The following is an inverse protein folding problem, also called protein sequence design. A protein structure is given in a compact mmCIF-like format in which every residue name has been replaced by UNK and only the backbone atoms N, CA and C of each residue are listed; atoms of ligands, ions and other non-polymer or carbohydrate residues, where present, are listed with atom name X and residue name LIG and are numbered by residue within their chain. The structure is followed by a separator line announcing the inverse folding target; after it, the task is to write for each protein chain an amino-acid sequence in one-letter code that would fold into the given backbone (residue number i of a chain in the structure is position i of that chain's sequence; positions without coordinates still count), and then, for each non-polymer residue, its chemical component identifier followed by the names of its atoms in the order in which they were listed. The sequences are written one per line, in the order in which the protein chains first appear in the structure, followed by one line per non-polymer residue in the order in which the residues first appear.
data_IF_508894265059
#
_entry.id   IF_508894265059
#
_cell.length_a   1.000
_cell.length_b   1.000
_cell.length_c   1.000
_cell.angle_alpha   90.00
_cell.angle_beta   90.00
_cell.angle_gamma   90.00
#
_symmetry.space_group_name_H-M   'P 1'
#
loop_
_entity.id
_entity.type
_entity.pdbx_description
1 polymer ?
#
# COMPACT_ATOMS: atom_id res chain seq x y z
N UNK A 1 -25.52 6.08 -1.21
CA UNK A 1 -24.44 6.53 -0.47
C UNK A 1 -23.48 6.09 0.47
N UNK A 2 -22.65 5.29 0.90
CA UNK A 2 -22.48 5.04 2.13
C UNK A 2 -21.65 6.62 2.16
N UNK A 3 -22.02 6.79 3.64
CA UNK A 3 -21.32 7.88 4.15
C UNK A 3 -19.79 7.54 4.58
N UNK A 4 -19.22 8.40 3.77
CA UNK A 4 -17.46 8.50 4.43
C UNK A 4 -17.48 8.49 5.67
N UNK A 5 -16.74 7.12 6.31
CA UNK A 5 -16.67 7.10 7.61
C UNK A 5 -15.13 8.15 8.21
N UNK A 6 -15.68 8.95 8.73
CA UNK A 6 -14.63 9.83 9.89
C UNK A 6 -13.74 9.33 10.61
N UNK A 7 -12.29 9.34 9.88
CA UNK A 7 -11.59 9.07 11.04
C UNK A 7 -11.30 9.07 12.48
N UNK A 8 -10.78 8.81 13.18
CA UNK A 8 -10.40 9.12 14.89
C UNK A 8 -9.35 10.29 14.73
N UNK A 9 -10.01 11.28 15.21
CA UNK A 9 -8.46 12.14 15.22
C UNK A 9 -8.14 12.27 17.12
N UNK A 10 -6.72 13.00 17.12
CA UNK A 10 -5.93 13.37 18.37
C UNK A 10 -7.09 14.01 19.58
N UNK A 11 -8.23 14.73 18.88
CA UNK A 11 -9.47 14.95 20.32
C UNK A 11 -10.37 13.78 20.64
N UNK A 12 -10.85 13.08 19.79
CA UNK A 12 -11.76 12.00 20.16
C UNK A 12 -10.77 10.77 20.75
N UNK A 13 -9.07 11.05 20.68
CA UNK A 13 -8.76 9.67 21.75
C UNK A 13 -8.42 10.72 23.14
N UNK A 14 -8.26 12.03 23.23
CA UNK A 14 -8.11 12.73 24.35
C UNK A 14 -9.78 12.31 25.35
N UNK A 15 -10.38 12.50 24.24
CA UNK A 15 -12.09 12.42 25.50
C UNK A 15 -12.39 11.14 25.60
N UNK A 16 -11.57 10.23 24.81
CA UNK A 16 -11.96 8.86 25.12
C UNK A 16 -11.42 8.48 26.30
N UNK A 17 -10.01 8.24 26.55
CA UNK A 17 -9.14 8.87 27.69
C UNK A 17 -9.89 8.83 29.10
N UNK A 18 -10.09 10.59 28.65
CA UNK A 18 -10.67 11.33 30.27
C UNK A 18 -12.32 10.51 30.25
N UNK A 19 -13.12 10.07 29.28
CA UNK A 19 -13.93 9.36 29.88
C UNK A 19 -13.91 7.73 30.51
N UNK A 20 -12.40 7.08 30.62
CA UNK A 20 -12.28 6.00 30.71
C UNK A 20 -11.67 6.28 32.41
N UNK A 21 -10.80 7.17 32.54
CA UNK A 21 -10.23 7.45 33.94
C UNK A 21 -11.21 8.00 34.83
N UNK A 22 -12.58 9.15 34.12
CA UNK A 22 -13.25 9.63 35.06
C UNK A 22 -14.68 8.22 35.26
N UNK A 23 -14.70 6.89 34.76
CA UNK A 23 -15.32 6.03 34.86
C UNK A 23 -15.35 5.34 36.77
N UNK A 24 -14.06 5.89 36.95
CA UNK A 24 -13.89 5.18 38.61
C UNK A 24 -14.11 3.62 38.66
N UNK A 25 -14.86 3.27 39.52
CA UNK A 25 -15.61 1.88 40.29
C UNK A 25 -15.77 1.39 39.24
N UNK A 26 -16.90 1.57 38.00
CA UNK A 26 -17.00 1.02 37.14
C UNK A 26 -16.55 0.99 35.64
N UNK A 27 -15.13 1.34 35.73
CA UNK A 27 -14.62 1.45 34.54
C UNK A 27 -13.91 -0.12 34.31
N UNK A 28 -13.45 -1.38 35.41
CA UNK A 28 -13.20 -2.43 35.14
C UNK A 28 -14.31 -3.48 34.87
N UNK A 29 -15.35 -3.25 35.42
CA UNK A 29 -16.53 -4.09 34.44
C UNK A 29 -16.69 -3.95 33.23
N UNK A 30 -16.69 -2.51 32.64
CA UNK A 30 -17.12 -1.61 31.36
C UNK A 30 -15.88 -2.04 30.60
N UNK A 31 -14.61 -1.98 31.05
CA UNK A 31 -13.22 -2.12 30.30
C UNK A 31 -13.26 -3.73 29.42
N UNK A 32 -13.38 -4.63 30.84
CA UNK A 32 -13.47 -5.90 30.78
C UNK A 32 -14.67 -6.41 29.41
N UNK A 33 -15.93 -6.19 29.92
CA UNK A 33 -16.96 -6.02 28.36
C UNK A 33 -16.59 -5.75 27.01
N UNK A 34 -16.03 -4.31 27.64
CA UNK A 34 -15.47 -4.36 25.72
C UNK A 34 -14.51 -4.84 25.60
N UNK A 35 -13.27 -4.91 25.95
CA UNK A 35 -12.45 -5.92 25.40
C UNK A 35 -12.98 -7.78 25.42
N UNK A 36 -13.79 -7.97 26.17
CA UNK A 36 -14.27 -9.42 25.60
C UNK A 36 -15.20 -9.55 24.58
N UNK A 37 -15.85 -8.30 23.71
CA UNK A 37 -16.85 -8.47 22.68
C UNK A 37 -16.08 -7.66 21.63
N UNK A 38 -14.44 -7.31 21.78
CA UNK A 38 -13.95 -6.81 20.15
C UNK A 38 -12.94 -8.02 20.43
N UNK A 39 -13.44 -8.69 21.08
CA UNK A 39 -12.16 -9.92 21.32
C UNK A 39 -12.79 -10.71 20.45
N UNK A 40 -13.92 -11.21 20.64
CA UNK A 40 -15.45 -12.53 19.84
C UNK A 40 -15.60 -11.79 18.51
N UNK A 41 -15.51 -10.02 18.27
CA UNK A 41 -15.94 -9.53 16.74
C UNK A 41 -14.65 -9.66 16.42
N UNK A 42 -13.17 -9.29 16.48
CA UNK A 42 -11.98 -9.82 15.87
C UNK A 42 -11.81 -11.68 15.55
N UNK A 43 -12.55 -12.39 16.49
CA UNK A 43 -11.84 -13.60 16.59
C UNK A 43 -12.85 -14.31 15.40
N UNK A 44 -14.36 -14.13 15.41
CA UNK A 44 -15.25 -14.04 14.55
C UNK A 44 -15.16 -13.28 12.92
N UNK A 45 -14.61 -12.10 13.03
CA UNK A 45 -14.01 -11.34 12.20
C UNK A 45 -15.60 -10.56 11.62
N UNK A 46 -16.31 -10.24 12.71
CA UNK A 46 -17.37 -9.51 12.56
C UNK A 46 -17.48 -8.19 12.80
N UNK A 47 -18.48 -7.21 11.79
CA UNK A 47 -18.40 -5.74 12.19
C UNK A 47 -19.34 -5.38 13.68
N UNK A 48 -20.57 -6.42 13.73
CA UNK A 48 -21.51 -6.36 14.87
C UNK A 48 -21.46 -7.07 15.64
N UNK A 49 -21.84 -6.78 16.99
CA UNK A 49 -21.93 -8.15 17.72
C UNK A 49 -23.53 -8.83 18.24
N UNK A 50 -24.10 -7.89 18.10
CA UNK A 50 -26.15 -8.06 17.99
C UNK A 50 -26.31 -7.68 19.46
N UNK A 51 -26.93 -6.99 19.24
CA UNK A 51 -27.61 -6.21 21.17
C UNK A 51 -28.01 -7.63 22.10
N UNK A 52 -28.58 -8.71 21.53
CA UNK A 52 -28.84 -10.22 22.06
C UNK A 52 -27.38 -10.71 22.58
N UNK A 53 -26.70 -10.34 21.90
CA UNK A 53 -25.36 -11.01 22.64
C UNK A 53 -24.17 -9.76 23.37
N UNK A 54 -24.92 -8.63 23.50
CA UNK A 54 -24.03 -7.89 24.29
C UNK A 54 -25.15 -7.59 25.35
N UNK A 55 -26.38 -7.76 25.52
CA UNK A 55 -26.83 -7.66 26.55
C UNK A 55 -26.55 -8.76 27.48
N UNK A 56 -26.80 -10.52 27.24
CA UNK A 56 -26.02 -11.64 27.57
C UNK A 56 -24.60 -11.19 28.21
N UNK A 57 -23.77 -10.87 27.85
CA UNK A 57 -22.00 -10.30 28.23
C UNK A 57 -22.09 -9.23 29.04
N UNK A 58 -22.84 -8.04 28.86
CA UNK A 58 -23.42 -7.19 30.13
C UNK A 58 -23.65 -8.13 31.46
N UNK A 59 -24.67 -8.83 31.47
CA UNK A 59 -25.24 -9.33 32.28
C UNK A 59 -23.66 -10.24 33.18
N UNK A 60 -23.13 -10.61 32.42
CA UNK A 60 -22.16 -11.86 32.82
C UNK A 60 -20.87 -11.29 32.93
N UNK A 61 -21.08 -9.53 33.21
CA UNK A 61 -19.80 -8.70 33.91
C UNK A 61 -20.50 -7.96 34.48
N UNK A 62 -21.85 -7.65 34.75
CA UNK A 62 -22.30 -7.19 35.64
C UNK A 62 -22.35 -5.80 35.67
N UNK A 63 -22.37 -5.87 34.38
CA UNK A 63 -22.38 -4.39 33.72
C UNK A 63 -24.16 -3.61 33.72
N UNK A 64 -24.54 -2.54 34.10
CA UNK A 64 -25.87 -2.20 34.03
C UNK A 64 -26.15 -1.09 33.20
N UNK A 65 -26.90 -0.55 32.49
CA UNK A 65 -26.88 0.72 31.67
C UNK A 65 -26.80 2.34 32.37
N UNK A 66 -27.01 2.42 33.55
CA UNK A 66 -26.85 3.19 34.44
C UNK A 66 -25.24 3.11 34.72
N UNK A 67 -24.47 2.46 34.82
CA UNK A 67 -23.60 2.04 35.25
C UNK A 67 -22.33 2.62 33.79
N UNK A 68 -23.25 1.98 32.65
CA UNK A 68 -22.16 1.99 31.64
C UNK A 68 -22.38 3.99 31.26
N UNK A 69 -23.33 4.61 31.83
CA UNK A 69 -23.14 5.99 31.02
C UNK A 69 -21.30 6.86 31.60
N UNK A 70 -21.30 7.45 30.16
CA UNK A 70 -20.13 8.46 30.18
C UNK A 70 -20.59 9.23 29.67
N UNK A 71 -19.66 10.90 29.54
CA UNK A 71 -19.85 11.50 29.03
C UNK A 71 -19.72 12.17 27.61
N UNK A 72 -18.73 10.92 26.96
CA UNK A 72 -18.98 10.40 25.48
C UNK A 72 -20.32 9.63 25.13
N UNK A 73 -20.95 9.40 25.99
CA UNK A 73 -21.80 8.13 25.80
C UNK A 73 -22.16 7.64 26.99
N UNK A 74 -23.55 6.40 26.32
CA UNK A 74 -23.49 5.46 27.38
C UNK A 74 -23.25 4.18 26.46
N UNK A 75 -21.59 3.52 26.90
CA UNK A 75 -21.28 2.73 26.05
C UNK A 75 -21.43 1.31 25.78
N UNK A 76 -22.63 0.83 26.77
CA UNK A 76 -23.73 -0.35 26.09
C UNK A 76 -24.32 -0.14 24.96
N UNK A 77 -24.95 1.01 25.57
CA UNK A 77 -25.82 1.37 24.36
C UNK A 77 -25.60 2.05 22.71
N UNK A 78 -23.90 2.10 22.79
CA UNK A 78 -23.14 2.10 21.81
C UNK A 78 -22.45 0.90 21.64
N UNK A 79 -22.61 -0.21 22.14
CA UNK A 79 -21.81 -1.72 21.67
C UNK A 79 -22.98 -2.42 21.17
N UNK A 80 -24.23 -2.20 21.64
CA UNK A 80 -25.34 -2.68 21.40
C UNK A 80 -26.11 -2.26 19.98
N UNK A 81 -25.91 -1.05 19.70
CA UNK A 81 -26.14 -0.52 18.37
C UNK A 81 -24.90 -0.56 16.75
N UNK A 82 -23.95 -0.27 17.33
CA UNK A 82 -22.93 -0.37 16.87
C UNK A 82 -22.03 1.42 17.25
N UNK A 83 -20.89 1.48 16.75
CA UNK A 83 -20.56 3.02 17.17
C UNK A 83 -20.60 3.78 15.52
N UNK A 84 -21.61 4.75 15.88
CA UNK A 84 -21.62 5.44 14.73
C UNK A 84 -20.27 6.92 14.39
N UNK A 85 -20.27 7.27 15.32
CA UNK A 85 -19.36 8.31 15.46
C UNK A 85 -17.88 8.15 15.93
N UNK A 86 -16.85 8.95 15.36
CA UNK A 86 -15.68 9.02 15.47
C UNK A 86 -14.96 8.64 16.73
N UNK A 87 -16.00 9.29 17.66
CA UNK A 87 -15.92 9.46 19.11
C UNK A 87 -16.19 7.77 19.77
N UNK A 88 -17.07 7.64 19.51
CA UNK A 88 -17.69 6.41 19.77
C UNK A 88 -17.24 5.32 19.56
N UNK A 89 -16.42 5.19 18.54
CA UNK A 89 -15.32 4.35 17.92
C UNK A 89 -13.55 4.22 18.89
N UNK A 90 -13.73 5.16 19.13
CA UNK A 90 -12.53 6.17 19.80
C UNK A 90 -12.92 5.39 21.38
N UNK A 91 -13.96 5.63 22.21
CA UNK A 91 -14.14 4.95 23.09
C UNK A 91 -14.97 3.52 23.59
N UNK A 92 -14.90 2.75 22.83
CA UNK A 92 -15.48 1.16 22.55
C UNK A 92 -13.64 1.09 22.58
N UNK A 93 -12.94 1.69 22.09
CA UNK A 93 -11.16 1.02 21.45
C UNK A 93 -10.80 1.53 23.07
N UNK A 94 -10.92 2.91 23.61
CA UNK A 94 -10.47 2.77 24.87
C UNK A 94 -11.16 2.40 26.13
N UNK A 95 -12.19 1.86 26.40
CA UNK A 95 -12.16 0.69 27.03
C UNK A 95 -11.98 -0.86 27.16
N UNK A 96 -11.89 -1.30 25.84
CA UNK A 96 -11.48 -2.55 25.78
C UNK A 96 -9.71 -2.83 25.73
N UNK A 97 -8.76 -1.22 25.55
CA UNK A 97 -7.80 -1.56 25.94
C UNK A 97 -7.44 -1.70 27.32
N UNK A 98 -7.88 -0.45 28.17
CA UNK A 98 -8.24 -0.56 30.03
C UNK A 98 -8.92 -2.11 30.35
N UNK A 99 -9.19 -2.46 29.07
CA UNK A 99 -9.75 -4.50 29.98
C UNK A 99 -8.39 -5.26 29.88
N UNK A 100 -7.58 -4.73 29.52
CA UNK A 100 -6.33 -5.60 29.23
C UNK A 100 -5.45 -5.18 30.41
N UNK A 101 -5.71 -4.05 31.07
CA UNK A 101 -5.20 -3.86 33.07
C UNK A 101 -6.15 -4.31 33.79
N UNK A 102 -7.24 -4.99 33.68
CA UNK A 102 -7.92 -5.58 34.75
C UNK A 102 -7.86 -7.48 34.50
N UNK A 103 -6.46 -7.90 34.02
CA UNK A 103 -6.12 -9.30 33.68
C UNK A 103 -5.02 -9.38 34.78
N UNK A 104 -5.52 -10.98 35.32
CA UNK A 104 -4.62 -11.18 36.52
C UNK A 104 -3.25 -11.02 35.46
N UNK A 105 -2.29 -11.81 36.47
CA UNK A 105 -1.08 -11.83 36.40
C UNK A 105 -0.27 -13.00 35.38
N UNK A 106 -1.07 -14.19 36.26
CA UNK A 106 -1.01 -15.86 35.78
C UNK A 106 -1.72 -15.65 34.28
N UNK A 107 -2.40 -14.73 33.75
CA UNK A 107 -2.74 -15.10 32.19
C UNK A 107 -2.47 -13.78 31.06
N UNK A 108 -1.70 -13.12 31.81
CA UNK A 108 -0.94 -11.61 31.53
C UNK A 108 -0.68 -12.15 30.27
N UNK A 109 0.32 -12.55 29.66
CA UNK A 109 1.35 -12.74 28.73
C UNK A 109 0.14 -13.73 27.47
N UNK A 110 -0.78 -14.75 27.63
CA UNK A 110 -1.55 -15.24 27.13
C UNK A 110 -2.30 -14.04 26.46
N UNK A 111 -3.27 -13.22 27.37
CA UNK A 111 -4.16 -12.18 26.77
C UNK A 111 -3.68 -11.19 25.91
N UNK A 112 -2.17 -10.35 26.47
CA UNK A 112 -1.35 -9.83 25.38
C UNK A 112 -1.49 -10.04 23.89
N UNK A 113 -1.01 -11.20 24.25
CA UNK A 113 -0.68 -12.16 23.16
C UNK A 113 -2.23 -12.69 21.74
N UNK A 114 -3.23 -12.88 22.59
CA UNK A 114 -4.42 -12.62 21.85
C UNK A 114 -4.95 -11.09 21.17
N UNK A 115 -4.80 -10.23 22.17
CA UNK A 115 -4.85 -8.99 22.01
C UNK A 115 -4.33 -8.26 21.12
N UNK A 116 -3.27 -8.68 20.74
CA UNK A 116 -2.10 -8.22 19.34
C UNK A 116 -2.67 -8.96 18.11
N UNK A 117 -3.08 -10.09 18.36
CA UNK A 117 -4.03 -10.95 16.73
C UNK A 117 -5.04 -10.28 16.85
N UNK A 118 -5.86 -10.18 17.45
CA UNK A 118 -6.94 -9.53 17.25
C UNK A 118 -6.87 -8.06 17.11
N UNK A 119 -6.00 -7.35 17.55
CA UNK A 119 -5.91 -5.92 16.84
C UNK A 119 -5.33 -5.99 15.45
N UNK A 120 -4.48 -7.30 14.97
CA UNK A 120 -4.45 -6.89 13.64
C UNK A 120 -5.87 -6.84 12.47
N UNK A 121 -6.94 -7.15 13.01
CA UNK A 121 -8.19 -7.58 11.96
C UNK A 121 -8.92 -5.97 12.63
N UNK A 122 -8.61 -5.72 13.66
CA UNK A 122 -9.74 -4.66 14.10
C UNK A 122 -8.81 -3.30 13.40
N UNK A 123 -7.44 -3.21 13.50
CA UNK A 123 -6.45 -1.77 12.69
C UNK A 123 -6.40 -2.12 11.11
N UNK A 124 -7.10 -3.05 10.72
CA UNK A 124 -6.51 -3.41 9.23
C UNK A 124 -7.82 -3.20 8.54
N UNK A 125 -9.31 -3.97 9.22
CA UNK A 125 -10.56 -4.41 8.47
C UNK A 125 -11.38 -3.93 8.98
N UNK A 126 -11.59 -2.45 9.85
CA UNK A 126 -12.38 -1.81 11.02
C UNK A 126 -12.11 -0.36 10.95
N UNK A 127 -12.87 0.31 11.48
CA UNK A 127 -12.60 1.91 12.10
C UNK A 127 -12.14 1.78 13.66
N UNK A 128 -12.27 0.89 14.44
CA UNK A 128 -11.29 0.71 15.43
C UNK A 128 -9.67 0.54 15.35
N UNK A 129 -9.26 1.78 15.84
CA UNK A 129 -7.77 2.24 16.45
C UNK A 129 -7.65 1.95 17.80
N UNK A 130 -6.99 0.77 17.77
CA UNK A 130 -6.67 0.63 19.59
C UNK A 130 -5.46 0.73 20.25
N UNK A 131 -4.06 0.62 19.27
CA UNK A 131 -2.78 1.17 19.50
C UNK A 131 -2.88 2.57 20.14
N UNK A 132 -3.11 3.88 19.74
CA UNK A 132 -3.04 5.03 20.17
C UNK A 132 -3.86 4.81 21.91
N UNK A 133 -4.05 3.75 22.31
CA UNK A 133 -4.56 3.77 23.54
C UNK A 133 -4.03 3.28 24.55
N UNK A 134 -2.93 2.50 24.15
CA UNK A 134 -1.85 1.78 24.68
C UNK A 134 -1.12 2.00 25.87
N UNK A 135 -0.20 3.08 25.25
CA UNK A 135 0.38 4.19 26.27
C UNK A 135 -0.23 5.12 27.40
N UNK A 136 -1.68 5.34 27.14
CA UNK A 136 -2.22 6.35 27.69
C UNK A 136 -3.10 5.67 29.09
N UNK A 137 -3.32 4.31 28.56
CA UNK A 137 -4.32 4.09 29.81
C UNK A 137 -3.90 2.53 30.23
N UNK A 138 -2.49 2.22 29.76
CA UNK A 138 -1.67 0.91 30.63
C UNK A 138 -0.71 1.61 30.99
N UNK A 139 -0.37 0.98 32.16
CA UNK A 139 0.89 1.10 32.94
C UNK A 139 2.13 0.74 32.03
N UNK A 140 3.26 1.40 32.06
CA UNK A 140 4.24 0.95 31.83
C UNK A 140 4.33 -0.01 31.73
N UNK A 141 4.73 -1.33 32.54
CA UNK A 141 5.01 -2.21 32.16
C UNK A 141 4.11 -3.30 31.68
N UNK A 142 3.03 -3.04 31.60
CA UNK A 142 1.76 -3.52 31.01
C UNK A 142 1.70 -3.38 29.45
N UNK A 143 1.89 -1.91 28.92
CA UNK A 143 1.97 -1.41 27.49
C UNK A 143 3.49 -2.23 27.32
N UNK A 144 4.33 -2.30 28.26
CA UNK A 144 5.75 -2.68 27.52
C UNK A 144 5.89 -4.20 26.80
N UNK A 145 5.28 -4.96 27.25
CA UNK A 145 4.52 -6.63 27.26
C UNK A 145 3.33 -6.36 25.73
N UNK A 146 2.36 -5.21 25.70
CA UNK A 146 1.80 -4.97 24.30
C UNK A 146 3.11 -4.97 23.25
N UNK A 147 4.22 -3.86 23.23
CA UNK A 147 4.95 -3.49 22.62
C UNK A 147 5.85 -4.77 22.05
N UNK A 148 6.56 -5.25 23.04
CA UNK A 148 7.09 -6.36 23.02
C UNK A 148 6.78 -7.72 21.95
N UNK A 149 5.20 -7.86 22.72
CA UNK A 149 4.67 -8.71 21.56
C UNK A 149 4.58 -8.53 20.18
N UNK A 150 3.90 -7.36 19.85
CA UNK A 150 3.62 -6.94 18.84
C UNK A 150 4.93 -6.73 17.87
N UNK A 151 6.28 -6.62 18.34
CA UNK A 151 7.44 -6.40 17.58
C UNK A 151 7.75 -8.18 17.50
N UNK A 152 7.90 -8.61 18.46
CA UNK A 152 7.87 -10.36 18.62
C UNK A 152 7.42 -11.13 17.19
N UNK A 153 5.49 -10.60 16.94
CA UNK A 153 4.75 -11.00 15.83
C UNK A 153 4.94 -10.57 14.80
N UNK A 154 5.71 -9.57 14.92
CA UNK A 154 6.22 -9.28 12.83
C UNK A 154 7.74 -10.16 12.57
N UNK A 155 8.55 -9.77 13.56
CA UNK A 155 9.21 -11.20 14.02
C UNK A 155 8.88 -13.05 13.29
N UNK A 156 8.17 -13.38 14.11
CA UNK A 156 7.40 -14.34 13.68
C UNK A 156 6.89 -14.68 12.05
N UNK A 157 6.05 -13.40 11.91
CA UNK A 157 5.51 -13.91 10.76
C UNK A 157 6.48 -13.11 9.23
N UNK A 158 7.58 -12.41 9.59
CA UNK A 158 8.53 -12.14 8.38
C UNK A 158 9.41 -13.65 8.03
N UNK A 159 9.70 -14.35 9.16
CA UNK A 159 10.37 -15.17 8.60
C UNK A 159 9.85 -16.55 7.70
N UNK A 160 10.74 -17.16 7.12
CA UNK A 160 10.19 -18.60 6.01
C UNK A 160 9.43 -17.61 4.88
N UNK A 161 8.47 -18.65 4.84
CA UNK A 161 7.42 -18.53 4.14
C UNK A 161 6.08 -17.09 4.04
N UNK A 162 6.37 -17.05 5.22
CA UNK A 162 5.10 -16.10 5.93
C UNK A 162 5.72 -14.53 4.91
N UNK A 163 7.29 -14.50 5.40
CA UNK A 163 7.67 -13.22 4.72
C UNK A 163 7.35 -12.75 3.22
N UNK A 164 7.47 -14.05 2.54
CA UNK A 164 7.32 -13.75 1.10
C UNK A 164 5.52 -13.38 1.13
N UNK A 165 4.80 -13.52 1.38
CA UNK A 165 3.46 -13.29 1.21
C UNK A 165 2.88 -12.12 1.36
N UNK A 166 2.27 -10.88 0.59
CA UNK A 166 1.70 -9.33 0.26
C UNK A 166 0.70 -9.35 1.92
N UNK A 167 0.00 -10.12 1.88
CA UNK A 167 -1.01 -10.11 3.17
C UNK A 167 0.06 -9.66 4.28
N UNK A 168 0.88 -10.68 4.67
CA UNK A 168 1.45 -10.59 5.85
C UNK A 168 2.27 -9.59 6.00
N UNK A 169 3.09 -8.70 4.51
CA UNK A 169 3.93 -7.31 4.72
C UNK A 169 3.17 -6.33 5.32
N UNK A 170 1.57 -6.51 4.60
CA UNK A 170 0.84 -5.45 4.63
C UNK A 170 0.66 -5.32 6.41
N UNK A 171 0.48 -6.34 7.23
CA UNK A 171 0.00 -6.54 8.04
C UNK A 171 0.94 -6.27 9.04
N UNK A 172 2.53 -6.72 8.80
CA UNK A 172 3.42 -5.82 9.60
C UNK A 172 4.02 -4.41 9.52
N UNK A 173 3.43 -3.90 8.34
CA UNK A 173 3.21 -2.49 8.20
C UNK A 173 2.34 -1.91 9.24
N UNK A 174 1.48 -2.17 9.28
CA UNK A 174 0.54 -1.70 10.08
C UNK A 174 1.25 -1.87 11.58
N UNK A 175 1.63 -2.75 12.09
CA UNK A 175 2.33 -3.12 13.27
C UNK A 175 3.82 -2.42 13.74
N UNK A 176 4.59 -1.95 12.33
CA UNK A 176 5.67 -1.30 12.62
C UNK A 176 5.41 0.19 13.09
N UNK A 177 4.45 0.70 12.06
CA UNK A 177 3.73 2.06 11.89
C UNK A 177 3.07 2.40 13.56
N UNK A 178 2.54 1.05 14.06
CA UNK A 178 1.96 1.28 15.65
C UNK A 178 3.27 1.72 16.33
N UNK A 179 3.95 0.74 16.45
CA UNK A 179 5.33 0.64 17.05
C UNK A 179 5.69 2.02 17.07
N UNK A 180 6.42 2.67 15.82
CA UNK A 180 6.67 4.03 15.58
C UNK A 180 6.35 5.27 15.68
N UNK A 181 4.91 4.89 16.20
CA UNK A 181 3.80 6.06 16.48
C UNK A 181 4.06 6.12 17.67
N UNK A 182 4.25 5.29 18.10
CA UNK A 182 4.38 5.52 19.85
C UNK A 182 5.78 6.25 20.58
N UNK A 183 5.72 7.00 21.36
CA UNK A 183 6.95 7.66 22.30
C UNK A 183 7.24 6.95 23.42
N UNK A 184 6.96 5.92 23.87
CA UNK A 184 7.53 4.99 24.92
C UNK A 184 8.54 4.57 24.54
N UNK A 185 9.24 4.23 25.48
CA UNK A 185 10.97 3.46 25.30
C UNK A 185 10.58 2.15 24.79
N UNK A 186 10.02 1.67 25.95
CA UNK A 186 9.69 0.21 25.68
C UNK A 186 9.14 -0.20 23.75
N UNK A 187 8.35 1.10 23.29
CA UNK A 187 8.19 0.38 21.52
C UNK A 187 9.41 0.68 20.93
N UNK A 188 10.19 1.91 20.75
CA UNK A 188 11.14 2.41 20.48
C UNK A 188 12.26 0.94 20.52
N UNK A 189 13.16 0.44 21.88
CA UNK A 189 13.16 -0.55 21.84
C UNK A 189 12.68 -2.17 21.05
N UNK A 190 11.47 -2.08 21.06
CA UNK A 190 10.79 -3.13 20.46
C UNK A 190 10.85 -3.01 18.58
N UNK A 191 10.94 -1.59 18.25
CA UNK A 191 11.47 -1.56 16.86
C UNK A 191 12.72 -1.57 16.78
N UNK A 192 13.77 -1.50 17.66
CA UNK A 192 15.12 -1.62 17.57
C UNK A 192 15.19 -3.62 17.49
N UNK A 193 14.59 -4.00 18.04
CA UNK A 193 14.62 -5.12 17.92
C UNK A 193 14.36 -5.69 16.84
N UNK A 194 13.50 -4.93 16.29
CA UNK A 194 12.68 -5.65 14.80
C UNK A 194 13.66 -5.69 14.08
N UNK A 195 14.27 -4.36 13.58
CA UNK A 195 15.43 -3.93 12.98
C UNK A 195 16.78 -5.48 12.99
N UNK A 196 17.19 -5.03 14.29
CA UNK A 196 18.36 -6.02 14.44
C UNK A 196 18.30 -8.01 14.26
N UNK A 197 16.76 -7.89 13.59
CA UNK A 197 16.23 -9.18 13.72
C UNK A 197 16.77 -9.62 12.04
N UNK A 198 17.70 -10.85 12.41
CA UNK A 198 18.07 -11.67 11.08
C UNK A 198 16.91 -12.46 10.15
N UNK A 199 15.44 -12.32 10.86
CA UNK A 199 14.76 -13.44 10.50
C UNK A 199 13.57 -12.21 9.50
N UNK A 200 13.93 -11.30 9.27
CA UNK A 200 12.99 -10.01 8.14
C UNK A 200 13.23 -10.27 7.03
N UNK A 201 12.33 -10.18 5.86
CA UNK A 201 12.24 -9.98 4.64
C UNK A 201 12.80 -9.08 4.37
N UNK A 202 13.71 -8.19 3.11
CA UNK A 202 14.37 -7.25 3.01
C UNK A 202 13.14 -6.14 2.72
N UNK A 203 12.01 -5.62 2.52
CA UNK A 203 10.56 -5.45 2.67
C UNK A 203 10.12 -4.62 3.99
N UNK A 204 10.19 -5.53 4.51
CA UNK A 204 9.90 -5.56 5.80
C UNK A 204 10.74 -4.49 6.76
N UNK A 205 12.42 -5.35 6.88
CA UNK A 205 13.40 -4.78 7.79
C UNK A 205 13.95 -3.35 7.08
N UNK A 206 13.81 -2.49 5.43
CA UNK A 206 13.93 -1.72 5.23
C UNK A 206 12.86 -0.60 6.28
N UNK A 207 11.68 -0.81 5.94
CA UNK A 207 10.85 -0.26 6.73
C UNK A 207 10.82 0.45 8.10
N UNK A 208 11.10 -1.00 8.65
CA UNK A 208 11.71 -0.97 10.04
C UNK A 208 12.80 -0.10 10.25
N UNK A 209 13.93 -0.03 9.93
CA UNK A 209 14.81 0.94 9.92
C UNK A 209 14.54 1.83 9.37
N UNK A 210 13.46 2.37 8.21
CA UNK A 210 13.20 3.93 8.43
C UNK A 210 12.53 4.52 9.46
N UNK A 211 11.40 3.63 9.52
CA UNK A 211 10.70 3.98 10.95
C UNK A 211 11.46 4.23 11.97
N UNK A 212 12.98 3.27 12.77
CA UNK A 212 13.51 3.53 13.50
C UNK A 212 14.31 4.63 13.59
N UNK A 213 14.38 5.64 12.52
CA UNK A 213 15.64 6.31 12.19
C UNK A 213 17.08 6.11 11.71
N UNK A 214 16.98 4.83 11.29
CA UNK A 214 18.01 4.46 11.57
C UNK A 214 18.11 4.13 9.60
N UNK A 215 17.54 4.68 9.00
CA UNK A 215 17.14 4.67 7.54
C UNK A 215 18.28 5.69 7.09
N UNK A 216 18.69 6.45 7.43
CA UNK A 216 20.44 6.66 6.95
C UNK A 216 21.31 5.80 7.06
N UNK A 217 21.27 5.31 7.51
CA UNK A 217 22.44 3.98 7.06
C UNK A 217 22.78 3.64 5.77
N UNK A 218 24.48 4.02 5.80
CA UNK A 218 25.22 4.45 4.70
C UNK A 218 24.23 4.27 3.42
N UNK A 219 24.00 5.03 3.28
CA UNK A 219 24.04 5.68 1.59
C UNK A 219 25.40 5.59 0.59
N UNK A 220 25.35 4.39 0.24
CA UNK A 220 26.57 3.72 -0.59
C UNK A 220 26.65 5.34 -2.02
N UNK A 221 28.06 5.81 -1.36
CA UNK A 221 28.65 7.07 -2.03
C UNK A 221 29.31 6.32 -3.66
N UNK A 222 29.31 5.07 -3.72
CA UNK A 222 29.47 4.43 -5.08
C UNK A 222 28.95 5.07 -5.86
N UNK A 223 29.44 5.36 -7.51
CA UNK A 223 29.01 5.80 -8.56
C UNK A 223 27.61 5.21 -8.79
N UNK A 224 26.43 5.07 -8.57
CA UNK A 224 25.46 4.93 -9.18
C UNK A 224 25.00 4.98 -10.98
N UNK A 225 24.99 3.76 -11.35
CA UNK A 225 25.37 3.31 -12.81
C UNK A 225 23.92 2.97 -13.27
N UNK A 226 22.88 3.07 -13.99
CA UNK A 226 21.61 2.24 -14.86
C UNK A 226 21.37 2.72 -16.12
N UNK A 227 21.43 1.33 -16.83
CA UNK A 227 21.37 1.19 -17.97
C UNK A 227 19.97 0.73 -18.42
N UNK A 228 19.01 1.36 -19.53
CA UNK A 228 17.96 0.49 -19.65
C UNK A 228 17.51 1.30 -21.49
N UNK A 229 16.37 0.68 -22.03
CA UNK A 229 16.13 1.03 -23.39
C UNK A 229 15.23 2.77 -22.94
N UNK A 230 15.39 3.46 -23.97
CA UNK A 230 14.76 4.46 -23.73
C UNK A 230 13.36 4.07 -24.34
N UNK A 231 12.00 4.81 -23.33
CA UNK A 231 10.96 4.43 -23.39
C UNK A 231 10.88 5.60 -23.76
N UNK A 232 8.92 5.80 -24.19
CA UNK A 232 8.29 7.19 -24.54
C UNK A 232 7.73 7.52 -22.67
N UNK A 233 8.02 8.63 -22.75
CA UNK A 233 7.61 9.26 -21.54
C UNK A 233 6.01 9.64 -21.70
N UNK A 234 5.36 9.20 -20.76
CA UNK A 234 3.78 9.83 -20.97
C UNK A 234 3.36 11.31 -21.76
N UNK A 235 2.55 11.02 -22.75
CA UNK A 235 2.06 12.93 -23.43
C UNK A 235 0.64 12.76 -23.02
N UNK A 236 0.07 14.02 -22.72
CA UNK A 236 -1.17 14.10 -21.99
C UNK A 236 -2.08 13.89 -23.30
N UNK A 237 -3.31 13.18 -22.39
CA UNK A 237 -4.48 12.67 -22.48
C UNK A 237 -5.50 12.90 -23.99
N UNK A 238 -5.49 14.32 -24.63
CA UNK A 238 -5.95 14.67 -25.15
C UNK A 238 -5.92 14.55 -26.82
N UNK A 239 -4.63 14.35 -26.67
CA UNK A 239 -3.95 14.04 -28.15
C UNK A 239 -3.84 12.99 -28.57
N UNK A 240 -4.29 11.88 -27.66
CA UNK A 240 -3.62 10.67 -27.65
C UNK A 240 -4.87 10.17 -28.46
N UNK A 241 -6.75 10.60 -27.86
CA UNK A 241 -7.65 10.23 -28.27
C UNK A 241 -7.50 10.72 -29.95
N UNK A 242 -7.55 11.53 -30.10
CA UNK A 242 -7.45 12.43 -31.72
C UNK A 242 -6.31 11.43 -32.61
N UNK A 243 -4.88 11.17 -31.91
CA UNK A 243 -4.04 10.16 -32.62
C UNK A 243 -4.97 8.60 -32.43
N UNK A 244 -6.21 8.34 -31.78
CA UNK A 244 -6.91 6.90 -31.69
C UNK A 244 -7.79 7.41 -33.09
N UNK A 245 -8.30 8.05 -33.25
CA UNK A 245 -9.30 8.54 -34.34
C UNK A 245 -8.67 8.81 -35.31
N UNK A 246 -7.65 9.11 -35.50
CA UNK A 246 -6.97 9.58 -36.95
C UNK A 246 -6.48 8.42 -37.99
N UNK A 247 -6.66 7.48 -37.30
CA UNK A 247 -5.82 5.90 -37.85
C UNK A 247 -4.58 6.41 -38.25
N UNK A 248 -3.68 7.38 -37.29
CA UNK A 248 -2.26 7.67 -37.53
C UNK A 248 -1.60 6.79 -36.59
N UNK A 249 -2.66 6.13 -35.39
CA UNK A 249 -1.89 5.28 -34.74
C UNK A 249 -0.94 4.30 -34.99
N UNK A 250 -2.36 3.50 -36.18
CA UNK A 250 -1.49 2.16 -37.11
C UNK A 250 -0.84 2.48 -37.73
N UNK A 251 -0.44 3.72 -38.30
CA UNK A 251 0.94 4.16 -39.72
C UNK A 251 1.95 3.89 -38.78
N UNK A 252 1.83 4.70 -37.17
CA UNK A 252 3.27 4.98 -36.61
C UNK A 252 3.61 3.41 -36.16
N UNK A 253 2.56 2.23 -35.56
CA UNK A 253 3.01 0.82 -35.78
C UNK A 253 3.32 0.00 -36.48
N UNK A 254 2.81 0.86 -37.36
CA UNK A 254 3.87 -0.41 -38.86
C UNK A 254 5.20 0.30 -39.04
N UNK A 255 5.54 1.08 -38.92
CA UNK A 255 6.66 1.94 -38.47
C UNK A 255 7.45 1.68 -37.65
N UNK A 256 6.62 1.03 -36.63
CA UNK A 256 8.01 0.48 -35.28
C UNK A 256 7.92 -1.12 -35.53
N UNK A 257 6.93 -1.62 -36.14
CA UNK A 257 7.29 -2.79 -36.47
C UNK A 257 8.78 -3.10 -36.95
N UNK A 258 8.33 -2.42 -37.60
CA UNK A 258 9.61 -2.30 -39.30
C UNK A 258 11.44 -2.39 -38.28
N UNK A 259 10.72 -0.39 -37.63
CA UNK A 259 12.36 -0.45 -37.19
C UNK A 259 12.50 -1.80 -36.08
N UNK A 260 12.05 -2.36 -35.13
CA UNK A 260 12.12 -3.43 -34.58
C UNK A 260 12.90 -4.52 -35.29
N UNK A 261 12.08 -4.56 -36.20
CA UNK A 261 12.78 -6.04 -37.26
C UNK A 261 14.03 -5.45 -37.73
N UNK A 262 14.54 -4.36 -38.02
CA UNK A 262 15.76 -4.00 -38.68
C UNK A 262 16.69 -3.56 -36.99
N UNK A 263 16.26 -4.06 -36.27
CA UNK A 263 17.15 -4.13 -35.09
C UNK A 263 17.19 -2.31 -34.57
N UNK A 264 16.53 -1.31 -34.88
CA UNK A 264 16.57 -0.15 -33.93
C UNK A 264 16.32 -0.13 -32.42
N UNK A 265 17.20 0.12 -31.51
CA UNK A 265 17.34 0.14 -30.57
C UNK A 265 17.55 1.68 -30.17
N UNK A 266 17.31 2.24 -28.78
CA UNK A 266 17.51 3.45 -28.44
C UNK A 266 17.80 2.87 -26.77
N UNK A 267 19.16 3.41 -26.49
CA UNK A 267 19.75 2.83 -25.17
C UNK A 267 19.99 4.36 -24.58
N UNK A 268 20.12 4.50 -23.00
CA UNK A 268 20.23 5.49 -22.06
C UNK A 268 20.71 4.57 -21.39
N UNK A 269 21.53 5.78 -20.63
CA UNK A 269 22.32 5.06 -19.52
C UNK A 269 22.82 6.66 -18.81
N UNK A 270 22.49 6.36 -17.32
CA UNK A 270 22.53 7.38 -16.29
C UNK A 270 23.29 6.82 -15.24
N UNK A 271 24.64 7.86 -15.20
CA UNK A 271 25.60 7.78 -14.01
C UNK A 271 25.26 9.03 -13.13
N UNK A 272 24.90 8.56 -11.79
CA UNK A 272 25.23 9.28 -10.71
C UNK A 272 26.90 10.11 -10.36
N UNK A 273 27.63 10.88 -10.34
CA UNK A 273 28.51 11.06 -10.09
C UNK A 273 28.57 13.31 -9.91
N UNK A 274 29.14 13.07 -8.21
CA UNK A 274 29.62 14.41 -7.82
C UNK A 274 27.91 15.46 -7.84
N UNK A 275 26.85 14.86 -7.41
CA UNK A 275 25.82 15.81 -7.03
C UNK A 275 25.09 16.27 -9.04
N UNK A 276 25.30 15.55 -9.98
CA UNK A 276 24.70 15.35 -11.22
C UNK A 276 24.67 13.94 -11.98
N UNK A 277 23.37 14.19 -12.54
CA UNK A 277 23.06 13.10 -13.36
C UNK A 277 23.40 13.14 -14.33
N UNK A 278 24.41 12.14 -15.18
CA UNK A 278 25.02 12.38 -16.61
C UNK A 278 23.98 11.75 -17.23
N UNK A 279 23.41 11.80 -18.43
CA UNK A 279 22.52 10.66 -19.11
C UNK A 279 23.06 11.10 -20.35
N UNK A 280 23.67 9.78 -20.68
CA UNK A 280 23.91 8.93 -22.22
C UNK A 280 22.63 8.37 -22.90
N UNK A 281 22.96 8.70 -24.08
CA UNK A 281 21.89 8.48 -25.09
C UNK A 281 22.57 7.81 -26.18
N UNK A 282 21.97 6.31 -26.34
CA UNK A 282 22.71 6.15 -27.95
C UNK A 282 21.21 5.10 -28.70
N UNK A 283 22.02 6.00 -30.15
CA UNK A 283 20.41 4.84 -31.01
C UNK A 283 21.83 4.41 -31.91
N UNK A 284 21.00 2.76 -31.68
CA UNK A 284 21.73 2.11 -32.54
C UNK A 284 21.05 1.16 -33.45
N UNK A 285 21.43 0.86 -34.76
CA UNK A 285 20.63 -0.13 -35.66
C UNK A 285 21.44 -1.31 -36.29
N UNK A 286 20.98 -2.33 -36.04
CA UNK A 286 22.02 -3.57 -36.65
C UNK A 286 23.60 -3.82 -36.00
N UNK A 287 22.87 -3.40 -34.50
CA UNK A 287 24.27 -3.54 -33.68
C UNK A 287 25.37 -2.42 -33.95
N UNK A 288 25.13 -1.42 -34.32
CA UNK A 288 26.06 -0.24 -34.83
C UNK A 288 25.21 1.18 -34.38
N UNK A 289 26.13 1.73 -33.44
CA UNK A 289 25.21 2.90 -33.32
C UNK A 289 25.63 4.36 -34.41
N UNK A 290 24.42 4.70 -34.88
CA UNK A 290 24.30 5.77 -35.49
C UNK A 290 24.39 7.26 -34.92
N UNK A 291 23.83 7.12 -33.51
CA UNK A 291 23.75 8.48 -32.87
C UNK A 291 23.66 8.35 -31.37
N UNK A 292 24.97 9.24 -31.27
CA UNK A 292 25.00 9.56 -29.33
C UNK A 292 24.96 10.58 -29.34
N UNK A 293 24.27 10.72 -27.49
CA UNK A 293 24.49 12.33 -26.83
C UNK A 293 24.29 12.05 -25.45
N UNK A 294 25.23 13.19 -24.66
CA UNK A 294 25.44 13.17 -23.66
C UNK A 294 25.30 14.56 -23.05
N UNK A 295 24.33 14.23 -21.65
CA UNK A 295 23.75 15.17 -21.08
C UNK A 295 24.11 14.94 -19.84
N UNK A 296 24.23 16.65 -19.15
CA UNK A 296 24.27 16.59 -17.64
C UNK A 296 23.31 17.37 -16.98
N UNK A 297 22.43 16.93 -15.90
CA UNK A 297 21.67 17.26 -15.18
C UNK A 297 21.73 17.67 -13.91
N UNK A 298 21.94 19.12 -13.54
CA UNK A 298 22.09 18.89 -11.90
C UNK A 298 21.11 18.33 -10.95
N UNK A 299 21.44 18.54 -9.69
CA UNK A 299 20.30 17.31 -8.79
C UNK A 299 19.31 18.58 -8.31
N UNK A 300 19.78 19.61 -8.10
CA UNK A 300 18.97 20.81 -7.46
C UNK A 300 17.54 20.85 -9.36
N UNK A 301 18.07 20.61 -10.18
CA UNK A 301 16.96 21.06 -11.70
C UNK A 301 15.79 19.48 -11.62
N UNK A 302 16.32 18.45 -10.93
CA UNK A 302 15.31 17.43 -11.16
C UNK A 302 14.43 17.39 -10.31
N UNK A 303 13.18 17.67 -10.92
CA UNK A 303 11.84 17.14 -10.20
C UNK A 303 11.26 16.53 -9.29
N UNK A 304 11.71 14.65 -9.85
CA UNK A 304 11.49 13.77 -9.30
C UNK A 304 12.29 12.89 -10.41
N UNK A 305 12.02 11.45 -9.33
CA UNK A 305 12.66 9.81 -10.20
C UNK A 305 12.06 9.03 -9.28
N UNK A 306 11.40 8.31 -9.97
CA UNK A 306 10.75 6.89 -9.37
C UNK A 306 10.70 5.56 -10.36
N UNK A 307 10.42 4.88 -9.36
CA UNK A 307 10.10 3.50 -10.73
C UNK A 307 8.65 3.01 -10.53
N UNK A 308 8.21 2.78 -11.52
CA UNK A 308 6.69 2.13 -11.36
C UNK A 308 7.06 0.73 -11.50
N UNK A 309 5.90 0.31 -10.32
CA UNK A 309 5.65 -0.78 -10.10
C UNK A 309 5.26 -2.04 -11.54
N UNK A 310 5.29 -3.56 -11.21
CA UNK A 310 4.61 -4.16 -12.07
C UNK A 310 3.16 -4.09 -12.70
N UNK A 311 2.54 -4.00 -13.42
CA UNK A 311 0.91 -3.69 -14.11
C UNK A 311 0.50 -2.48 -13.32
N UNK A 312 0.61 -1.47 -13.65
CA UNK A 312 0.03 -0.28 -13.40
C UNK A 312 -0.98 0.05 -13.62
N UNK A 313 -1.19 -0.54 -15.22
CA UNK A 313 -2.54 -0.44 -15.62
C UNK A 313 -3.13 -1.59 -15.89
N UNK A 314 -3.05 -2.76 -15.19
CA UNK A 314 -3.88 -4.23 -15.36
C UNK A 314 -5.32 -4.43 -15.44
N UNK A 315 -5.43 -2.82 -14.22
CA UNK A 315 -6.80 -2.70 -14.49
C UNK A 315 -7.76 -1.68 -15.80
N UNK A 316 -6.75 -1.19 -16.16
CA UNK A 316 -6.89 -0.76 -17.52
C UNK A 316 -7.20 -1.70 -18.68
N UNK A 317 -6.13 -3.14 -18.74
CA UNK A 317 -6.34 -3.72 -19.35
C UNK A 317 -7.73 -4.69 -19.44
N UNK A 318 -8.06 -5.05 -17.75
CA UNK A 318 -9.34 -5.89 -17.87
C UNK A 318 -10.16 -4.79 -18.38
N UNK A 319 -10.21 -3.59 -18.25
CA UNK A 319 -11.50 -2.42 -18.29
C UNK A 319 -11.38 -2.72 -20.10
N UNK A 320 -10.55 -2.42 -21.06
CA UNK A 320 -10.47 -2.35 -22.48
C UNK A 320 -10.50 -3.62 -23.17
N UNK A 321 -10.41 -4.76 -22.53
CA UNK A 321 -10.57 -6.25 -23.04
C UNK A 321 -11.92 -6.19 -22.50
N UNK A 322 -12.78 -6.07 -21.75
CA UNK A 322 -14.06 -5.96 -21.10
C UNK A 322 -14.79 -4.99 -22.23
N UNK A 323 -14.43 -4.11 -22.57
CA UNK A 323 -15.48 -3.19 -23.51
C UNK A 323 -14.95 -3.63 -24.92
N UNK A 324 -13.76 -4.02 -25.61
CA UNK A 324 -13.68 -4.42 -26.58
C UNK A 324 -14.67 -6.01 -27.09
N UNK A 325 -14.33 -6.86 -25.79
CA UNK A 325 -15.49 -8.01 -25.75
C UNK A 325 -17.29 -7.60 -25.90
N UNK A 326 -17.79 -6.46 -25.23
CA UNK A 326 -18.80 -5.73 -25.06
C UNK A 326 -18.64 -5.03 -26.65
N UNK A 327 -18.04 -4.29 -26.90
CA UNK A 327 -18.04 -3.68 -28.51
C UNK A 327 -18.43 -4.96 -29.71
N UNK A 328 -17.78 -5.96 -29.60
CA UNK A 328 -18.23 -7.17 -30.08
C UNK A 328 -19.30 -8.12 -30.04
N UNK A 329 -19.63 -7.99 -28.93
CA UNK A 329 -20.84 -8.89 -28.74
C UNK A 329 -22.00 -8.23 -28.62
N UNK A 330 -21.94 -6.51 -28.28
CA UNK A 330 -22.66 -5.97 -28.30
C UNK A 330 -23.37 -5.45 -29.98
N UNK A 331 -21.96 -5.31 -31.23
CA UNK A 331 -22.23 -5.10 -32.27
C UNK A 331 -22.64 -6.51 -32.86
N UNK A 332 -22.19 -7.62 -32.76
CA UNK A 332 -23.03 -8.69 -33.36
C UNK A 332 -24.61 -8.73 -32.95
N UNK A 333 -24.88 -8.63 -31.86
CA UNK A 333 -26.48 -8.64 -31.65
C UNK A 333 -27.00 -7.40 -32.16
N UNK A 334 -26.60 -6.02 -32.09
CA UNK A 334 -26.82 -5.58 -33.12
C UNK A 334 -27.67 -5.09 -34.32
N UNK A 335 -26.28 -6.06 -34.98
CA UNK A 335 -26.13 -5.97 -36.13
C UNK A 335 -27.01 -7.50 -36.80
N UNK A 336 -26.98 -8.66 -35.85
CA UNK A 336 -28.47 -9.38 -36.54
C UNK A 336 -29.49 -8.96 -36.05
N UNK A 337 -29.61 -7.82 -35.54
CA UNK A 337 -30.60 -7.04 -35.47
C UNK A 337 -31.02 -5.84 -36.66
N UNK A 338 -29.72 -5.69 -37.84
CA UNK A 338 -29.81 -4.67 -38.56
C UNK A 338 -29.23 -5.43 -40.09
N UNK A 339 -29.95 -6.62 -40.49
CA UNK A 339 -30.18 -6.47 -42.24
C UNK A 339 -30.09 -6.55 -43.19
N UNK A 340 -28.65 -6.40 -43.08
CA UNK A 340 -27.74 -6.63 -44.50
C UNK A 340 -25.90 -6.92 -44.50
N UNK A 341 -25.85 -8.13 -45.14
CA UNK A 341 -25.30 -8.09 -46.45
C UNK A 341 -23.77 -8.17 -46.46
N UNK A 342 -22.87 -7.95 -46.04
CA UNK A 342 -21.52 -9.09 -45.59
C UNK A 342 -20.49 -8.53 -44.31
N UNK A 343 -20.78 -9.39 -43.15
CA UNK A 343 -20.68 -9.74 -41.68
C UNK A 343 -18.83 -10.36 -42.06
N UNK A 344 -18.28 -10.53 -42.97
CA UNK A 344 -17.00 -11.09 -43.09
C UNK A 344 -16.17 -9.88 -42.94
N UNK A 345 -16.70 -9.00 -43.99
CA UNK A 345 -15.60 -7.67 -44.13
C UNK A 345 -15.56 -7.13 -42.45
N UNK A 346 -16.35 -6.98 -41.51
CA UNK A 346 -16.70 -6.43 -40.39
C UNK A 346 -16.13 -7.08 -39.52
N UNK A 347 -16.11 -7.98 -39.54
CA UNK A 347 -15.52 -8.94 -38.29
C UNK A 347 -14.04 -8.98 -38.66
N UNK A 348 -13.32 -9.22 -40.13
CA UNK A 348 -12.34 -8.81 -40.11
C UNK A 348 -11.64 -7.22 -40.00
N UNK A 349 -12.51 -5.86 -40.35
CA UNK A 349 -12.13 -5.07 -40.11
C UNK A 349 -11.91 -4.66 -38.05
N UNK A 350 -12.85 -5.61 -37.45
CA UNK A 350 -12.91 -5.67 -35.96
C UNK A 350 -11.42 -6.53 -35.29
N UNK A 351 -11.53 -7.61 -36.41
CA UNK A 351 -10.18 -8.07 -35.92
C UNK A 351 -8.60 -7.61 -36.18
N UNK A 352 -8.99 -6.80 -36.85
CA UNK A 352 -7.38 -6.05 -37.71
C UNK A 352 -7.40 -5.35 -36.04
N UNK A 353 -8.15 -4.37 -36.01
CA UNK A 353 -8.28 -3.26 -35.05
C UNK A 353 -7.97 -3.68 -33.35
N UNK A 354 -9.02 -4.88 -33.22
CA UNK A 354 -8.39 -6.03 -31.84
C UNK A 354 -7.17 -6.39 -31.81
N UNK A 355 -6.78 -6.89 -33.14
CA UNK A 355 -5.47 -7.99 -33.15
C UNK A 355 -4.55 -6.86 -33.03
N UNK A 356 -4.61 -5.76 -33.37
CA UNK A 356 -3.44 -4.46 -33.65
C UNK A 356 -3.37 -3.83 -32.20
N UNK A 357 -4.33 -3.68 -30.98
CA UNK A 357 -4.64 -3.19 -30.29
C UNK A 357 -3.80 -4.38 -29.13
N UNK A 358 -4.22 -5.53 -29.26
CA UNK A 358 -3.92 -6.78 -28.68
C UNK A 358 -2.68 -6.74 -28.42
N UNK A 359 -1.86 -6.64 -29.77
CA UNK A 359 -0.63 -6.70 -29.98
C UNK A 359 0.49 -5.31 -29.35
N UNK A 360 -0.29 -4.42 -29.42
CA UNK A 360 0.43 -3.40 -29.06
C UNK A 360 0.46 -3.33 -27.62
N UNK A 361 -0.49 -3.94 -26.80
CA UNK A 361 -0.85 -4.12 -25.30
C UNK A 361 -0.06 -4.81 -25.11
N UNK A 362 0.41 -6.03 -25.79
CA UNK A 362 0.72 -7.37 -25.62
C UNK A 362 2.31 -6.57 -25.62
N UNK A 363 2.83 -6.00 -26.65
CA UNK A 363 4.15 -5.50 -26.54
C UNK A 363 4.75 -4.78 -25.81
N UNK A 364 3.68 -3.68 -25.20
CA UNK A 364 3.94 -2.47 -23.97
C UNK A 364 3.73 -3.23 -22.91
N UNK A 365 3.22 -4.15 -22.57
CA UNK A 365 3.37 -4.71 -21.29
C UNK A 365 3.98 -6.26 -21.21
N UNK A 366 3.56 -6.88 -21.69
CA UNK A 366 4.57 -8.72 -21.99
C UNK A 366 6.08 -8.33 -22.23
N UNK A 367 6.72 -7.41 -22.94
CA UNK A 367 7.99 -6.74 -23.23
C UNK A 367 8.40 -6.24 -21.92
N UNK A 368 7.82 -5.09 -20.77
CA UNK A 368 8.46 -5.15 -19.77
C UNK A 368 8.48 -5.50 -18.59
N UNK A 369 7.67 -6.62 -18.52
CA UNK A 369 7.38 -7.61 -17.84
C UNK A 369 7.96 -8.77 -17.61
N UNK A 370 9.70 -8.72 -17.88
CA UNK A 370 10.82 -9.71 -17.61
C UNK A 370 10.43 -9.82 -16.11
N UNK A 371 10.47 -10.61 -15.11
CA UNK A 371 10.60 -10.86 -13.52
C UNK A 371 12.51 -10.31 -13.21
N UNK A 372 12.56 -9.22 -12.49
CA UNK A 372 13.63 -8.58 -11.69
C UNK A 372 13.78 -7.13 -12.95
N UNK A 373 13.04 -6.44 -13.90
CA UNK A 373 13.01 -5.77 -14.58
C UNK A 373 12.15 -4.40 -14.39
N UNK A 374 12.38 -3.52 -14.22
CA UNK A 374 11.49 -2.17 -14.26
C UNK A 374 12.06 -1.10 -15.02
N UNK A 375 10.43 0.04 -14.93
CA UNK A 375 10.26 1.18 -15.37
C UNK A 375 11.23 2.27 -14.97
N UNK A 376 11.90 3.22 -15.22
CA UNK A 376 12.33 4.46 -14.66
C UNK A 376 12.25 5.62 -14.91
N UNK A 377 11.36 6.11 -14.13
CA UNK A 377 10.97 7.75 -14.93
C UNK A 377 11.95 8.70 -14.00
N UNK A 378 12.22 9.89 -14.89
CA UNK A 378 13.20 11.25 -14.64
C UNK A 378 12.56 12.16 -14.99
N UNK A 379 12.46 12.96 -14.45
CA UNK A 379 11.66 14.25 -14.83
C UNK A 379 12.99 15.50 -14.14
N UNK A 380 13.34 16.94 -15.07
CA UNK A 380 14.01 17.02 -14.46
C UNK A 380 13.49 18.90 -15.37
N UNK A 381 13.55 20.05 -14.49
CA UNK A 381 12.72 21.08 -14.86
C UNK A 381 12.42 21.94 -16.14
N UNK A 382 13.95 22.26 -17.00
CA UNK A 382 14.06 22.13 -17.92
C UNK A 382 13.96 21.44 -19.19
N UNK A 383 14.10 20.02 -18.80
CA UNK A 383 13.95 18.89 -19.95
C UNK A 383 13.03 18.03 -20.49
N UNK A 384 12.60 17.63 -20.99
CA UNK A 384 11.31 16.66 -21.08
C UNK A 384 11.81 15.38 -20.78
N UNK A 385 10.93 14.64 -20.02
CA UNK A 385 10.71 13.45 -19.02
C UNK A 385 11.85 12.42 -19.91
N UNK A 386 12.67 11.96 -19.06
CA UNK A 386 13.29 10.84 -19.54
C UNK A 386 12.80 9.24 -18.69
N UNK A 387 12.26 8.03 -19.74
CA UNK A 387 11.78 6.70 -19.35
C UNK A 387 12.54 5.71 -19.59
N UNK A 388 13.17 4.96 -19.22
CA UNK A 388 13.71 3.97 -19.07
C UNK A 388 13.40 2.69 -18.73
N UNK A 389 13.24 1.72 -19.72
CA UNK A 389 12.53 0.58 -19.61
C UNK A 389 13.17 -0.73 -19.32
N UNK A 390 13.13 -1.73 -19.42
CA UNK A 390 14.09 -2.88 -19.29
C UNK A 390 15.04 -3.00 -18.24
N UNK A 391 15.24 -1.47 -17.31
CA UNK A 391 16.34 -1.14 -15.94
C UNK A 391 15.99 -2.46 -15.33
N UNK A 392 17.16 -3.03 -14.72
CA UNK A 392 17.59 -4.26 -13.70
C UNK A 392 16.90 -3.79 -12.36
N UNK A 393 16.69 -4.68 -11.77
CA UNK A 393 15.70 -3.87 -10.72
C UNK A 393 16.30 -3.21 -9.44
N UNK A 394 17.72 -4.16 -8.94
CA UNK A 394 18.93 -3.90 -8.70
C UNK A 394 19.41 -2.61 -8.77
N UNK A 395 19.65 -2.32 -10.07
CA UNK A 395 20.73 -0.72 -10.38
C UNK A 395 19.66 -0.02 -10.30
N UNK A 396 18.42 -0.19 -10.73
CA UNK A 396 17.31 0.91 -10.36
C UNK A 396 16.96 1.56 -8.89
N UNK A 397 17.19 0.14 -8.26
CA UNK A 397 16.64 0.53 -6.66
C UNK A 397 17.85 1.42 -6.35
N UNK A 398 19.49 0.80 -6.56
CA UNK A 398 20.74 1.20 -5.86
C UNK A 398 20.85 2.95 -6.46
N UNK A 399 20.30 3.17 -7.87
CA UNK A 399 19.90 4.70 -8.71
C UNK A 399 19.53 5.34 -7.65
N UNK A 400 18.07 5.16 -7.33
CA UNK A 400 17.29 6.05 -6.62
C UNK A 400 17.63 6.00 -4.89
N UNK A 401 18.28 4.73 -4.62
CA UNK A 401 19.05 5.19 -3.01
C UNK A 401 19.82 6.17 -3.29
N UNK A 402 20.76 6.04 -4.06
CA UNK A 402 22.02 7.16 -4.17
C UNK A 402 21.70 8.46 -4.14
N UNK A 403 20.60 8.34 -5.59
CA UNK A 403 19.79 9.52 -5.60
C UNK A 403 19.00 10.69 -4.27
N UNK A 404 18.53 10.06 -3.44
CA UNK A 404 18.09 9.98 -2.47
C UNK A 404 19.32 10.50 -1.45
N UNK A 405 20.60 10.24 -1.62
CA UNK A 405 21.64 10.31 -0.40
C UNK A 405 22.41 11.63 -1.13
N UNK A 406 22.28 12.84 -2.10
CA UNK A 406 22.72 13.42 -2.53
C UNK A 406 21.53 14.47 -2.63
N UNK A 407 20.55 14.79 -2.28
CA UNK A 407 19.54 15.73 -2.20
C UNK A 407 19.28 15.85 -1.11
#
# INVERSE_FOLDING_TARGET
MASEAQPVRAPDIERAVSAVREAGDVQTPLAALALDLLSRQAEGRTFYAGEKLVAARAEAHGVTREAAATEAGNLLAILERGPDTPLERALVAAFAVAGLAAAKDADRKERVWRFVRHADWLELCTDYAVYPFVDRLLEEGRAADVWAELAQAVVDEAAGRDGERPEVRARNAGRLSALADSSAVASKDALRRVVSSAALDEPTRLLASTLAGDGAAELSTAPARVEGELGRAPRGSALELLRWLSGWAILSWAIRGIGFLLGVRRKAELTLNGGAVTVRTELSMLGRVIRGGEERWRLDALDGAGRRVRYPALHLMVGVVALAVGVLFGGVVLFDGARSGELVLLLLAAGLLLGGAALDLALDVLVPGKRGRVVLDVSARSRPPLRLTRVPLDQADAFLRALRGQG
#
